data_IF_069832142350
#
_entry.id   IF_069832142350
#
_cell.length_a   1.000
_cell.length_b   1.000
_cell.length_c   1.000
_cell.angle_alpha   90.00
_cell.angle_beta   90.00
_cell.angle_gamma   90.00
#
_symmetry.space_group_name_H-M   'P 1'
#
loop_
_entity.id
_entity.type
_entity.pdbx_description
1 polymer ?
#
# COMPACT_ATOMS: atom_id res chain seq x y z
N UNK A 1 29.87 -61.97 30.29
CA UNK A 1 29.13 -60.63 29.87
C UNK A 1 28.07 -60.38 30.77
N UNK A 2 28.34 -59.88 32.14
CA UNK A 2 29.38 -58.67 32.99
C UNK A 2 28.48 -57.83 31.98
N UNK A 3 28.15 -56.95 32.92
CA UNK A 3 28.11 -56.30 34.38
C UNK A 3 27.10 -55.85 34.83
N UNK A 4 26.42 -55.24 35.87
CA UNK A 4 25.76 -54.54 37.30
C UNK A 4 26.26 -52.74 36.67
N UNK A 5 25.96 -52.10 37.36
CA UNK A 5 24.61 -52.23 37.94
C UNK A 5 24.37 -50.80 38.53
N UNK A 6 23.40 -50.06 39.22
CA UNK A 6 23.43 -48.71 39.95
C UNK A 6 23.23 -47.34 39.40
N UNK A 7 22.14 -46.97 39.70
CA UNK A 7 22.31 -45.36 40.11
C UNK A 7 21.67 -44.51 39.03
N UNK A 8 20.58 -43.79 39.23
CA UNK A 8 20.03 -42.54 39.82
C UNK A 8 20.38 -41.55 40.91
N UNK A 9 20.33 -40.37 41.03
CA UNK A 9 18.91 -39.74 41.39
C UNK A 9 18.68 -38.28 41.24
N UNK A 10 17.60 -38.25 41.08
CA UNK A 10 17.20 -36.38 41.97
C UNK A 10 17.15 -35.29 39.93
N UNK A 11 15.28 -34.62 39.74
CA UNK A 11 15.02 -34.16 40.96
C UNK A 11 13.11 -34.59 39.98
N UNK A 12 12.02 -34.84 40.92
CA UNK A 12 11.17 -34.16 41.77
C UNK A 12 10.52 -33.43 40.25
N UNK A 13 8.74 -33.56 40.36
CA UNK A 13 7.93 -34.39 41.21
C UNK A 13 6.51 -33.42 40.17
N UNK A 14 5.22 -34.20 39.69
CA UNK A 14 4.11 -34.52 40.40
C UNK A 14 3.08 -33.63 40.75
N UNK A 15 2.25 -33.52 40.57
CA UNK A 15 0.89 -32.92 41.03
C UNK A 15 0.60 -31.24 41.30
N UNK A 16 -0.63 -31.41 40.66
CA UNK A 16 -2.10 -30.84 41.44
C UNK A 16 -2.86 -30.32 40.40
N UNK A 17 -3.99 -31.38 39.84
CA UNK A 17 -5.51 -30.48 39.71
C UNK A 17 -5.75 -30.04 41.04
N UNK A 18 -6.87 -29.12 41.01
CA UNK A 18 -8.31 -27.96 41.55
C UNK A 18 -8.04 -26.41 41.53
N UNK A 19 -8.90 -25.81 41.23
CA UNK A 19 -10.54 -26.25 41.10
C UNK A 19 -11.18 -25.07 41.20
N UNK A 20 -12.10 -24.90 40.45
CA UNK A 20 -13.28 -23.65 40.84
C UNK A 20 -13.06 -22.33 40.72
N UNK A 21 -13.48 -21.00 40.09
CA UNK A 21 -14.90 -20.97 40.20
C UNK A 21 -15.32 -19.79 38.97
N UNK A 22 -16.59 -20.88 38.10
CA UNK A 22 -16.92 -19.95 37.68
C UNK A 22 -17.54 -18.34 38.22
N UNK A 23 -17.74 -17.23 37.42
CA UNK A 23 -17.89 -16.01 37.49
C UNK A 23 -18.73 -15.43 36.06
N UNK A 24 -19.36 -15.74 35.43
CA UNK A 24 -20.29 -15.03 34.30
C UNK A 24 -20.58 -13.59 34.85
N UNK A 25 -20.26 -12.80 33.72
CA UNK A 25 -20.28 -11.52 33.48
C UNK A 25 -20.63 -11.00 31.82
N UNK A 26 -22.05 -11.13 31.78
CA UNK A 26 -22.11 -10.50 29.93
C UNK A 26 -21.49 -9.11 30.00
N UNK A 27 -21.77 -8.74 29.32
CA UNK A 27 -21.11 -7.33 28.54
C UNK A 27 -19.80 -7.21 28.13
N UNK A 28 -19.64 -6.71 26.47
CA UNK A 28 -19.91 -5.42 26.47
C UNK A 28 -19.83 -5.10 24.47
N UNK A 29 -21.17 -6.44 24.07
CA UNK A 29 -21.61 -6.05 23.16
C UNK A 29 -21.80 -5.01 22.11
N UNK A 30 -22.30 -3.86 22.30
CA UNK A 30 -22.42 -2.63 22.06
C UNK A 30 -21.74 -1.93 21.59
N UNK A 31 -20.53 -1.48 22.89
CA UNK A 31 -19.93 -0.42 22.70
C UNK A 31 -18.57 -0.10 21.72
N UNK A 32 -18.12 -1.29 21.27
CA UNK A 32 -17.46 -1.22 20.20
C UNK A 32 -18.15 -0.82 18.85
N UNK A 33 -19.20 -0.55 18.68
CA UNK A 33 -19.98 -0.42 17.25
C UNK A 33 -20.28 1.13 17.32
N UNK A 34 -20.42 1.45 18.76
CA UNK A 34 -20.85 3.59 18.74
C UNK A 34 -19.40 4.20 18.38
N UNK A 35 -18.46 3.68 18.76
CA UNK A 35 -17.10 4.13 18.84
C UNK A 35 -16.57 3.62 17.64
N UNK A 36 -16.68 2.83 16.63
CA UNK A 36 -16.32 3.37 14.95
C UNK A 36 -17.22 4.19 14.43
N UNK A 37 -18.54 4.24 15.05
CA UNK A 37 -19.58 5.60 14.27
C UNK A 37 -19.07 7.07 14.70
N UNK A 38 -18.65 7.13 16.21
CA UNK A 38 -18.46 8.65 16.25
C UNK A 38 -17.11 9.13 15.85
N UNK A 39 -16.14 8.13 15.26
CA UNK A 39 -14.95 8.34 14.41
C UNK A 39 -15.43 9.29 12.87
N UNK A 40 -16.33 8.57 11.95
CA UNK A 40 -16.93 9.14 11.25
C UNK A 40 -17.49 10.59 11.55
N UNK A 41 -18.23 10.88 12.35
CA UNK A 41 -18.96 11.82 12.46
C UNK A 41 -17.73 13.01 13.08
N UNK A 42 -16.85 12.84 13.90
CA UNK A 42 -16.10 13.88 14.01
C UNK A 42 -15.16 14.57 13.03
N UNK A 43 -15.26 13.83 11.73
CA UNK A 43 -14.41 14.40 10.58
C UNK A 43 -15.33 15.34 10.15
N UNK A 44 -16.39 14.95 9.75
CA UNK A 44 -17.45 15.99 9.08
C UNK A 44 -18.41 16.63 10.07
N UNK A 45 -18.43 16.85 10.98
CA UNK A 45 -19.01 17.87 11.92
C UNK A 45 -18.02 18.79 12.38
N UNK A 46 -18.17 19.63 12.05
CA UNK A 46 -17.04 20.93 12.70
C UNK A 46 -17.71 21.36 13.95
N UNK A 47 -17.57 21.05 14.80
CA UNK A 47 -17.89 22.04 16.07
C UNK A 47 -17.06 21.66 17.13
N UNK A 48 -17.00 23.33 17.88
CA UNK A 48 -15.51 23.52 18.44
C UNK A 48 -15.53 23.17 19.66
N UNK A 49 -13.71 22.84 19.47
CA UNK A 49 -13.31 22.93 20.66
C UNK A 49 -12.19 23.80 20.95
N UNK A 50 -12.29 24.10 22.89
CA UNK A 50 -11.31 25.85 22.87
C UNK A 50 -9.84 25.98 22.58
N UNK A 51 -9.78 27.50 22.47
CA UNK A 51 -8.82 27.95 21.84
C UNK A 51 -7.56 27.80 22.38
N UNK A 52 -6.41 27.28 22.37
CA UNK A 52 -5.29 27.07 22.95
C UNK A 52 -4.15 26.51 22.20
N UNK A 53 -3.74 26.32 21.36
CA UNK A 53 -2.32 25.88 20.87
C UNK A 53 -2.52 25.39 19.07
N UNK A 54 -2.15 26.98 18.15
CA UNK A 54 -2.77 26.89 16.93
C UNK A 54 -1.84 25.80 16.24
N UNK A 55 -3.06 25.61 14.76
CA UNK A 55 -2.76 24.41 14.05
C UNK A 55 -1.34 25.31 12.85
N UNK A 56 -1.08 26.46 13.23
CA UNK A 56 -0.14 26.96 12.44
C UNK A 56 1.14 26.74 12.18
N UNK A 57 1.95 26.19 13.59
CA UNK A 57 3.44 26.06 13.46
C UNK A 57 3.82 24.53 12.82
N UNK A 58 2.45 23.96 11.99
CA UNK A 58 2.90 22.78 11.22
C UNK A 58 2.92 23.19 9.71
N UNK A 59 3.15 24.46 9.52
CA UNK A 59 2.57 24.75 8.51
C UNK A 59 3.79 25.55 7.60
N UNK A 60 4.34 26.35 8.51
CA UNK A 60 5.84 27.44 8.29
C UNK A 60 7.14 26.64 7.62
N UNK A 61 7.01 25.61 7.90
CA UNK A 61 8.08 24.98 6.89
C UNK A 61 8.21 24.62 5.29
N UNK A 62 7.51 25.28 4.26
CA UNK A 62 7.27 24.92 3.43
C UNK A 62 6.69 25.92 2.79
N UNK A 63 7.01 27.49 2.66
CA UNK A 63 6.57 28.50 2.25
C UNK A 63 7.85 29.20 1.67
N UNK A 64 8.46 28.30 0.63
CA UNK A 64 9.29 29.05 -0.27
C UNK A 64 9.14 27.80 -2.14
N UNK A 65 8.16 27.82 -2.65
CA UNK A 65 7.32 27.84 -4.31
C UNK A 65 8.20 29.17 -4.79
N UNK A 66 8.51 29.16 -6.51
CA UNK A 66 8.94 29.87 -6.53
C UNK A 66 7.16 30.80 -7.57
N UNK A 67 7.01 32.69 -7.49
CA UNK A 67 6.34 33.22 -7.42
C UNK A 67 5.93 33.40 -8.86
N UNK A 68 6.32 32.00 -10.07
CA UNK A 68 5.84 31.76 -11.78
C UNK A 68 4.99 31.04 -11.93
N UNK A 69 3.57 31.34 -11.44
CA UNK A 69 2.41 30.04 -11.89
C UNK A 69 0.98 31.58 -11.86
N UNK A 70 1.29 31.73 -11.46
CA UNK A 70 0.49 33.24 -11.55
C UNK A 70 0.12 34.31 -13.26
N UNK A 71 0.28 33.84 -14.24
CA UNK A 71 0.03 34.24 -15.14
C UNK A 71 -0.27 33.38 -16.74
N UNK A 72 -1.36 32.69 -16.40
CA UNK A 72 -1.83 31.97 -17.37
C UNK A 72 -3.56 31.71 -16.52
N UNK A 73 -3.62 33.57 -17.33
CA UNK A 73 -4.87 33.69 -16.72
C UNK A 73 -6.25 33.23 -16.65
N UNK A 74 -7.61 33.01 -15.80
CA UNK A 74 -8.41 32.24 -15.39
C UNK A 74 -9.40 31.64 -16.73
N UNK A 75 -9.66 32.13 -17.89
CA UNK A 75 -9.61 32.09 -19.18
C UNK A 75 -9.37 30.96 -20.03
N UNK A 76 -7.78 30.54 -20.16
CA UNK A 76 -7.08 29.68 -20.75
C UNK A 76 -7.70 28.47 -19.54
N UNK A 77 -7.74 28.17 -18.66
CA UNK A 77 -8.23 27.28 -17.81
C UNK A 77 -9.42 26.63 -18.15
N UNK A 78 -10.45 27.78 -18.30
CA UNK A 78 -11.80 27.77 -18.41
C UNK A 78 -12.06 26.92 -19.94
N UNK A 79 -11.16 27.24 -20.73
CA UNK A 79 -11.58 26.65 -22.46
C UNK A 79 -11.00 25.12 -22.30
N UNK A 80 -10.16 24.85 -21.62
CA UNK A 80 -9.64 23.21 -21.39
C UNK A 80 -10.79 22.69 -20.46
N UNK A 81 -11.87 23.03 -20.27
CA UNK A 81 -12.99 22.86 -19.48
C UNK A 81 -13.96 21.95 -20.41
N UNK A 82 -13.74 21.45 -21.31
CA UNK A 82 -14.46 20.43 -22.16
C UNK A 82 -14.46 18.88 -21.44
N UNK A 83 -14.56 18.39 -20.43
CA UNK A 83 -14.39 17.21 -19.60
C UNK A 83 -15.53 16.88 -18.81
N UNK A 84 -16.59 16.79 -18.97
CA UNK A 84 -17.82 16.40 -18.82
C UNK A 84 -17.91 14.82 -17.83
N UNK A 85 -16.70 14.27 -17.84
CA UNK A 85 -16.76 13.16 -17.19
C UNK A 85 -16.26 12.83 -15.82
N UNK A 86 -15.70 14.00 -15.10
CA UNK A 86 -15.18 13.65 -13.69
C UNK A 86 -16.55 13.48 -12.55
N UNK A 87 -16.10 12.02 -12.27
CA UNK A 87 -17.36 11.54 -11.27
C UNK A 87 -17.36 12.62 -10.11
N UNK A 88 -18.82 12.97 -9.68
CA UNK A 88 -19.03 13.66 -8.30
C UNK A 88 -17.79 13.03 -7.01
N UNK A 89 -17.76 13.84 -6.25
CA UNK A 89 -16.83 13.50 -4.90
C UNK A 89 -17.45 12.76 -4.14
N UNK A 90 -18.25 12.11 -4.33
CA UNK A 90 -19.25 10.76 -3.65
C UNK A 90 -19.00 9.18 -3.75
N UNK A 91 -18.61 8.73 -2.33
CA UNK A 91 -18.09 7.22 -2.26
C UNK A 91 -19.09 6.42 -3.36
N UNK A 92 -19.96 6.43 -3.40
CA UNK A 92 -21.15 5.98 -4.74
C UNK A 92 -20.50 6.03 -6.13
N UNK A 93 -20.55 7.68 -6.24
CA UNK A 93 -20.87 8.33 -7.60
C UNK A 93 -18.85 7.30 -8.24
N UNK A 94 -17.97 7.61 -7.33
CA UNK A 94 -16.16 6.82 -7.38
C UNK A 94 -16.45 5.66 -7.85
N UNK A 95 -16.88 4.87 -6.96
CA UNK A 95 -16.76 3.46 -7.00
C UNK A 95 -17.76 3.39 -8.16
N UNK A 96 -19.03 3.54 -9.04
CA UNK A 96 -19.96 3.56 -9.81
C UNK A 96 -19.05 3.34 -10.77
N UNK A 97 -17.61 4.74 -10.93
CA UNK A 97 -17.36 5.48 -12.37
C UNK A 97 -16.06 4.78 -12.05
N UNK A 98 -15.36 4.28 -11.36
CA UNK A 98 -14.53 3.44 -11.21
C UNK A 98 -14.44 1.46 -11.47
N UNK A 99 -15.97 1.50 -11.62
CA UNK A 99 -16.30 -0.12 -12.01
C UNK A 99 -16.86 0.00 -13.17
N UNK A 100 -16.61 0.84 -14.12
CA UNK A 100 -17.36 0.85 -15.75
C UNK A 100 -16.31 1.15 -16.57
N UNK A 101 -16.31 0.96 -17.64
CA UNK A 101 -15.54 0.81 -18.75
C UNK A 101 -15.04 2.53 -18.56
N UNK A 102 -15.71 3.52 -18.70
CA UNK A 102 -14.94 4.70 -18.45
C UNK A 102 -13.78 5.13 -17.92
N UNK A 103 -13.87 4.61 -16.90
CA UNK A 103 -12.37 4.55 -15.96
C UNK A 103 -11.31 4.62 -16.61
N UNK A 104 -11.32 3.71 -18.14
CA UNK A 104 -10.30 3.33 -18.59
C UNK A 104 -9.62 4.34 -20.17
N UNK A 105 -8.16 4.76 -20.45
CA UNK A 105 -8.47 4.90 -21.40
C UNK A 105 -8.37 4.14 -22.93
N UNK A 106 -8.19 4.16 -24.26
CA UNK A 106 -8.31 3.26 -24.87
C UNK A 106 -6.46 2.28 -24.68
N UNK A 107 -6.57 1.28 -24.17
CA UNK A 107 -5.38 0.39 -23.75
C UNK A 107 -6.02 0.07 -22.39
N UNK A 108 -6.66 -0.02 -21.89
CA UNK A 108 -7.40 -0.38 -20.42
C UNK A 108 -6.50 -0.08 -19.21
N UNK A 109 -6.06 1.25 -19.00
CA UNK A 109 -5.01 1.70 -18.28
C UNK A 109 -5.98 2.94 -17.85
N UNK A 110 -5.89 2.90 -16.28
CA UNK A 110 -6.92 3.90 -15.85
C UNK A 110 -6.44 5.12 -16.00
N UNK A 111 -7.00 6.25 -15.67
CA UNK A 111 -6.83 7.74 -16.23
C UNK A 111 -6.62 8.53 -15.46
N UNK A 112 -5.08 8.78 -15.25
CA UNK A 112 -4.38 9.32 -14.64
C UNK A 112 -4.88 10.42 -13.80
N UNK A 113 -5.91 11.31 -14.39
CA UNK A 113 -6.31 12.37 -13.52
C UNK A 113 -7.49 11.90 -12.48
N UNK A 114 -8.25 11.45 -12.82
CA UNK A 114 -8.97 10.39 -12.05
C UNK A 114 -8.42 9.77 -10.95
N UNK A 115 -6.96 8.72 -10.70
CA UNK A 115 -6.30 8.49 -9.74
C UNK A 115 -5.94 9.42 -9.08
N UNK A 116 -5.18 10.58 -9.37
CA UNK A 116 -4.53 11.57 -8.99
C UNK A 116 -5.62 12.33 -7.96
N UNK A 117 -7.11 12.38 -8.14
CA UNK A 117 -8.12 13.20 -7.65
C UNK A 117 -8.74 12.57 -6.55
N UNK A 118 -8.95 11.06 -6.90
CA UNK A 118 -9.48 10.48 -6.02
C UNK A 118 -8.88 9.91 -4.90
N UNK A 119 -6.92 10.08 -4.95
CA UNK A 119 -6.47 8.71 -4.15
C UNK A 119 -5.22 10.20 -3.19
N UNK A 120 -5.93 10.01 -2.09
CA UNK A 120 -5.23 10.60 -0.32
C UNK A 120 -7.16 10.95 -0.14
N UNK A 121 -8.39 10.91 -0.58
CA UNK A 121 -9.43 11.39 -0.47
C UNK A 121 -10.03 10.69 1.07
N UNK A 122 -9.58 9.24 1.09
CA UNK A 122 -10.40 8.37 1.64
C UNK A 122 -11.66 7.43 0.83
N UNK A 123 -12.29 8.18 -0.54
CA UNK A 123 -12.97 7.77 -1.06
C UNK A 123 -12.76 6.91 -2.33
N UNK A 124 -11.41 6.93 -2.28
CA UNK A 124 -11.19 5.73 -3.62
C UNK A 124 -11.35 3.90 -3.41
N UNK A 125 -12.03 2.96 -4.00
CA UNK A 125 -11.62 1.65 -3.94
C UNK A 125 -11.02 1.29 -2.84
N UNK A 126 -9.57 1.53 -3.35
CA UNK A 126 -8.16 0.64 -2.86
C UNK A 126 -7.91 0.93 -1.70
N UNK A 127 -8.39 2.62 -0.37
CA UNK A 127 -7.96 2.89 0.03
C UNK A 127 -9.34 2.23 1.46
N UNK A 128 -8.45 0.84 1.72
CA UNK A 128 -9.84 0.15 2.93
C UNK A 128 -8.82 0.68 4.06
N UNK A 129 -8.48 1.11 4.36
CA UNK A 129 -7.39 2.10 5.92
C UNK A 129 -7.55 0.77 6.88
N UNK A 130 -6.34 -0.47 6.54
CA UNK A 130 -5.59 -1.62 6.31
C UNK A 130 -4.96 -2.20 5.76
N UNK A 131 -4.45 -3.26 6.28
CA UNK A 131 -3.31 -4.02 5.19
C UNK A 131 -4.24 -5.12 4.36
N UNK A 132 -3.70 -5.09 3.14
CA UNK A 132 -4.02 -5.90 2.77
C UNK A 132 -3.94 -7.57 3.08
N UNK A 133 -4.74 -8.67 2.93
CA UNK A 133 -4.61 -9.94 3.31
C UNK A 133 -3.01 -10.69 3.02
N UNK A 134 -3.02 -10.43 1.52
CA UNK A 134 -1.68 -11.15 1.08
C UNK A 134 -0.24 -10.64 1.73
N UNK A 135 -0.30 -9.33 2.46
CA UNK A 135 0.64 -8.81 2.79
C UNK A 135 0.57 -9.13 4.53
N UNK A 136 -0.74 -9.37 4.96
CA UNK A 136 -0.65 -10.26 6.19
C UNK A 136 -0.42 -11.37 5.98
N UNK A 137 -0.12 -12.09 5.27
CA UNK A 137 0.33 -13.45 4.91
C UNK A 137 1.63 -13.25 4.83
N UNK A 138 2.18 -12.39 3.76
CA UNK A 138 3.78 -11.94 3.91
C UNK A 138 4.83 -11.43 5.31
N UNK A 139 4.27 -10.95 6.03
CA UNK A 139 4.73 -10.75 7.00
C UNK A 139 4.35 -11.99 8.09
N UNK A 140 3.92 -12.98 8.66
CA UNK A 140 3.56 -14.04 9.47
C UNK A 140 4.81 -15.55 8.16
N UNK A 141 4.62 -15.51 7.09
CA UNK A 141 6.02 -15.97 6.37
C UNK A 141 7.42 -15.51 6.50
N UNK A 142 7.78 -13.95 6.97
CA UNK A 142 8.94 -13.81 7.82
C UNK A 142 9.51 -12.92 6.08
N UNK A 143 8.31 -12.72 5.28
CA UNK A 143 9.14 -12.34 3.88
C UNK A 143 9.67 -10.72 3.47
N UNK A 144 9.53 -9.96 4.85
CA UNK A 144 9.88 -8.64 4.75
C UNK A 144 11.52 -8.51 6.03
N UNK A 145 12.88 -8.31 5.28
CA UNK A 145 13.51 -7.94 6.20
C UNK A 145 14.65 -6.68 5.51
N UNK A 146 15.56 -6.19 6.01
CA UNK A 146 16.11 -5.35 5.40
C UNK A 146 15.71 -4.09 4.92
N UNK A 147 16.45 -3.49 3.68
CA UNK A 147 15.79 -2.46 3.60
C UNK A 147 13.90 -3.16 2.37
N UNK A 148 12.84 -2.31 2.59
CA UNK A 148 11.62 -2.56 2.20
C UNK A 148 11.25 -1.27 0.99
N UNK A 149 10.81 -1.52 0.08
CA UNK A 149 9.85 -0.22 -0.70
C UNK A 149 8.36 -0.91 -0.59
N UNK A 150 7.90 -0.17 -0.04
CA UNK A 150 6.37 0.11 -0.23
C UNK A 150 6.20 1.34 -1.39
N UNK A 151 6.57 0.65 -2.62
CA UNK A 151 6.13 0.80 -4.71
C UNK A 151 4.78 1.28 -4.81
N UNK A 152 4.11 2.71 -4.49
CA UNK A 152 2.67 2.70 -5.16
C UNK A 152 1.84 3.16 -3.37
N UNK A 153 2.30 3.09 -2.16
CA UNK A 153 1.71 2.97 -1.54
C UNK A 153 1.29 3.32 -0.79
N UNK A 154 0.23 4.24 -1.61
CA UNK A 154 -0.98 4.91 -1.17
C UNK A 154 -1.22 5.72 0.45
N UNK A 155 -2.19 5.56 0.82
CA UNK A 155 -2.22 5.92 2.27
C UNK A 155 -1.25 5.01 3.32
N UNK A 156 -0.55 4.55 2.82
CA UNK A 156 0.21 3.90 3.68
C UNK A 156 0.26 2.80 4.94
N UNK A 157 -0.87 2.08 4.50
CA UNK A 157 -1.56 1.07 5.17
C UNK A 157 -0.55 -0.09 5.30
N UNK A 158 -0.12 -0.63 4.58
CA UNK A 158 0.68 -1.54 4.14
C UNK A 158 2.08 -1.43 4.82
N UNK A 159 3.21 -0.18 4.22
CA UNK A 159 3.69 -0.07 4.84
C UNK A 159 4.05 0.30 5.96
N UNK A 160 3.18 0.71 6.97
CA UNK A 160 2.79 1.29 8.42
C UNK A 160 2.69 -0.23 9.10
N UNK A 161 1.71 -1.49 8.47
CA UNK A 161 1.93 -2.53 9.07
C UNK A 161 3.03 -4.15 9.05
N UNK A 162 3.67 -3.54 7.82
CA UNK A 162 5.26 -3.59 7.68
C UNK A 162 5.69 -3.40 8.62
N UNK A 163 6.04 -1.98 8.52
CA UNK A 163 7.01 -1.07 9.69
C UNK A 163 6.65 -1.84 10.80
N UNK A 164 5.51 -1.82 11.60
CA UNK A 164 4.80 -2.43 12.97
C UNK A 164 5.50 -3.87 13.15
N UNK A 165 5.20 -4.62 12.08
CA UNK A 165 5.03 -6.11 12.33
C UNK A 165 6.66 -6.85 12.07
N UNK A 166 7.45 -6.06 11.48
CA UNK A 166 9.05 -6.67 10.93
C UNK A 166 10.03 -5.73 11.57
N UNK A 167 10.24 -6.00 12.89
CA UNK A 167 11.44 -5.22 13.28
C UNK A 167 13.06 -4.96 12.53
N UNK A 168 13.07 -6.09 11.98
CA UNK A 168 14.34 -6.28 11.00
C UNK A 168 13.85 -5.38 9.36
N UNK A 169 12.93 -4.94 9.47
CA UNK A 169 12.90 -4.22 8.06
C UNK A 169 12.47 -2.54 8.37
N UNK A 170 13.31 -1.64 7.23
CA UNK A 170 13.55 -0.39 7.19
C UNK A 170 12.22 -0.06 6.33
N UNK A 171 11.02 0.46 6.62
CA UNK A 171 10.65 0.30 5.02
C UNK A 171 10.35 1.90 4.25
N UNK A 172 10.89 2.07 3.16
CA UNK A 172 10.62 3.33 2.37
C UNK A 172 9.11 3.22 2.03
N UNK A 173 8.31 4.43 2.34
CA UNK A 173 6.70 4.15 1.00
C UNK A 173 6.83 5.25 0.48
N UNK A 174 6.66 4.95 -1.21
CA UNK A 174 6.62 5.97 -2.35
C UNK A 174 5.10 5.70 -2.41
N UNK A 175 4.82 7.15 -2.97
CA UNK A 175 3.65 7.60 -4.06
C UNK A 175 4.19 8.62 -4.68
N UNK A 176 3.54 8.99 -5.90
CA UNK A 176 3.09 10.10 -6.58
C UNK A 176 2.34 10.95 -6.18
N UNK A 177 1.62 10.69 -5.27
CA UNK A 177 0.33 11.94 -4.69
C UNK A 177 0.89 12.06 -3.18
N UNK A 178 1.49 13.68 -3.21
CA UNK A 178 1.82 13.79 -1.72
C UNK A 178 0.48 13.76 -0.88
N UNK A 179 -0.48 14.46 -1.24
CA UNK A 179 -1.79 13.71 -0.40
C UNK A 179 -1.93 12.27 0.26
N UNK A 180 -1.61 11.34 -0.66
CA UNK A 180 -1.67 9.65 0.15
C UNK A 180 -0.54 9.78 0.84
N UNK A 181 0.62 10.61 0.83
CA UNK A 181 1.93 10.48 1.88
C UNK A 181 1.23 11.42 3.03
N UNK A 182 0.53 13.04 2.75
CA UNK A 182 0.26 12.91 3.87
C UNK A 182 -0.52 12.11 5.04
N UNK A 183 -1.71 11.86 4.38
CA UNK A 183 -1.99 10.28 5.17
C UNK A 183 -2.04 9.53 5.39
N UNK A 184 -0.57 8.82 4.92
CA UNK A 184 0.48 7.66 5.70
C UNK A 184 0.88 8.91 6.95
N UNK A 185 1.56 9.70 7.12
CA UNK A 185 1.93 10.84 7.83
C UNK A 185 1.15 10.91 9.12
N UNK A 186 0.21 11.12 9.20
CA UNK A 186 -0.54 11.42 10.03
C UNK A 186 -1.47 10.35 10.79
N UNK A 187 -1.53 9.31 9.77
CA UNK A 187 -1.45 7.40 10.63
C UNK A 187 -0.14 7.20 11.32
N UNK A 188 0.83 7.68 10.65
CA UNK A 188 1.54 7.14 11.68
C UNK A 188 1.69 7.83 12.63
N UNK A 189 1.57 8.99 12.84
CA UNK A 189 1.75 10.14 13.65
C UNK A 189 1.03 9.49 15.01
N UNK A 190 -0.71 9.25 14.70
CA UNK A 190 -1.75 8.79 14.97
C UNK A 190 -1.59 7.43 16.21
N UNK A 191 -0.31 7.02 15.68
CA UNK A 191 0.34 5.50 15.87
C UNK A 191 1.79 4.94 16.72
N UNK A 192 2.36 6.26 16.79
CA UNK A 192 3.56 6.69 17.48
C UNK A 192 4.52 5.30 16.60
N UNK A 193 4.00 6.09 15.20
CA UNK A 193 5.21 5.17 14.50
C UNK A 193 6.35 6.50 13.37
N UNK A 194 5.81 7.82 13.35
CA UNK A 194 6.47 8.81 12.61
C UNK A 194 8.15 8.31 12.47
N UNK A 195 8.97 7.66 12.97
CA UNK A 195 9.89 7.44 12.68
C UNK A 195 10.51 5.76 12.10
N UNK A 196 9.26 5.00 12.30
CA UNK A 196 9.43 3.69 11.18
C UNK A 196 9.44 3.44 10.21
N UNK A 197 8.92 4.95 9.63
CA UNK A 197 9.37 4.24 7.97
C UNK A 197 9.17 5.64 7.25
N UNK A 198 10.20 5.99 5.96
CA UNK A 198 10.50 7.21 5.55
C UNK A 198 9.35 6.93 4.23
N UNK A 199 9.14 8.40 4.44
CA UNK A 199 7.88 8.62 3.38
C UNK A 199 8.34 9.40 2.27
N UNK A 200 8.26 8.87 1.13
CA UNK A 200 8.99 9.58 -0.52
C UNK A 200 7.98 10.16 -1.15
N UNK A 201 7.97 11.42 -1.36
CA UNK A 201 6.97 11.88 -2.80
C UNK A 201 7.92 11.27 -4.10
N UNK A 202 7.79 10.41 -4.93
CA UNK A 202 8.35 10.41 -6.42
C UNK A 202 7.69 9.32 -7.56
N UNK A 203 7.88 9.93 -8.61
CA UNK A 203 7.30 9.00 -9.85
C UNK A 203 8.50 8.22 -10.33
N UNK A 204 7.81 6.83 -9.99
CA UNK A 204 8.62 5.74 -10.49
C UNK A 204 8.73 5.15 -11.69
N UNK A 205 8.06 6.11 -12.37
CA UNK A 205 8.23 6.04 -13.96
C UNK A 205 9.44 6.94 -14.67
N UNK A 206 10.81 7.69 -13.53
CA UNK A 206 10.82 8.31 -14.14
C UNK A 206 12.43 7.59 -14.19
N UNK A 207 13.07 7.67 -15.65
CA UNK A 207 13.96 7.31 -16.20
C UNK A 207 15.34 7.76 -15.91
N UNK A 208 15.35 9.41 -15.48
CA UNK A 208 16.94 9.54 -15.45
C UNK A 208 16.82 9.36 -13.76
N UNK A 209 17.99 8.37 -13.28
CA UNK A 209 17.88 7.95 -12.50
C UNK A 209 18.76 9.29 -11.02
N UNK A 210 19.38 10.69 -11.76
CA UNK A 210 19.88 11.93 -11.01
C UNK A 210 18.21 12.40 -10.46
N UNK A 211 17.40 12.23 -11.34
CA UNK A 211 15.93 12.64 -10.72
C UNK A 211 15.02 12.06 -9.73
N UNK A 212 15.64 10.58 -9.54
CA UNK A 212 14.30 9.98 -8.43
C UNK A 212 15.82 10.51 -6.91
N UNK A 213 14.76 11.18 -5.97
CA UNK A 213 14.76 11.19 -4.75
C UNK A 213 16.29 10.64 -3.83
N UNK A 214 17.40 11.07 -3.37
CA UNK A 214 18.55 10.18 -2.91
C UNK A 214 17.95 9.67 -1.74
N UNK A 215 16.66 9.40 -1.21
CA UNK A 215 16.31 8.46 -0.49
C UNK A 215 16.55 7.07 -1.01
N UNK A 216 15.87 6.70 -2.15
CA UNK A 216 15.27 5.59 -2.84
C UNK A 216 16.80 4.90 -3.56
N UNK A 217 17.87 6.19 -3.32
CA UNK A 217 19.27 5.68 -3.98
C UNK A 217 19.40 4.88 -4.84
N UNK A 218 20.04 5.34 -6.20
CA UNK A 218 20.52 4.48 -6.85
C UNK A 218 21.82 4.43 -6.41
N UNK A 219 22.10 3.63 -5.34
CA UNK A 219 23.34 2.84 -4.95
C UNK A 219 24.08 1.94 -6.15
N UNK A 220 24.87 1.78 -6.79
CA UNK A 220 25.38 1.05 -8.38
C UNK A 220 25.05 -0.48 -8.43
N UNK A 221 24.61 -0.80 -7.35
CA UNK A 221 24.20 -2.11 -6.91
C UNK A 221 22.56 -2.46 -6.35
N UNK A 222 22.27 -0.91 -6.33
CA UNK A 222 20.74 -1.19 -5.63
C UNK A 222 20.35 -1.21 -4.36
N UNK A 223 19.39 -0.30 -3.78
CA UNK A 223 19.39 -0.34 -2.26
C UNK A 223 18.54 -1.09 -1.18
N UNK A 224 17.48 -2.06 -2.20
CA UNK A 224 16.41 -2.54 -1.38
C UNK A 224 16.41 -4.44 -1.66
N UNK A 225 16.24 -4.82 -0.14
CA UNK A 225 16.08 -6.10 -0.20
C UNK A 225 14.55 -6.77 -1.05
N UNK A 226 13.35 -6.18 -0.32
CA UNK A 226 12.61 -6.35 -0.83
C UNK A 226 11.80 -5.09 -1.52
N UNK A 227 10.51 -4.99 -2.86
CA UNK A 227 9.89 -4.10 -3.26
C UNK A 227 8.43 -5.11 -2.89
N UNK A 228 7.46 -4.21 -2.05
CA UNK A 228 6.02 -4.56 -1.92
C UNK A 228 5.70 -3.72 -3.44
N UNK A 229 4.85 -4.15 -4.11
CA UNK A 229 3.80 -3.80 -5.38
C UNK A 229 2.12 -4.45 -4.97
N UNK A 230 1.53 -3.36 -4.11
CA UNK A 230 0.48 -3.80 -4.24
C UNK A 230 -0.99 -3.02 -4.72
N UNK A 231 -0.94 -3.64 -6.07
CA UNK A 231 -1.89 -3.70 -7.55
C UNK A 231 -1.32 -1.85 -7.61
N UNK A 232 0.17 -1.64 -7.84
CA UNK A 232 0.38 -0.25 -8.90
C UNK A 232 1.20 -0.89 -9.98
N UNK A 233 1.80 -1.82 -10.35
CA UNK A 233 1.99 -2.67 -11.49
C UNK A 233 0.70 -2.55 -12.79
N UNK A 234 -0.28 -3.33 -12.37
CA UNK A 234 -1.29 -3.56 -13.15
C UNK A 234 -2.09 -2.16 -13.40
N UNK A 235 -2.02 -0.56 -13.02
CA UNK A 235 -2.12 0.36 -13.25
C UNK A 235 -1.46 0.99 -14.60
N UNK A 236 -0.33 0.36 -15.05
CA UNK A 236 0.16 0.92 -15.96
C UNK A 236 -0.33 0.13 -17.35
N UNK A 237 0.18 1.19 -18.08
CA UNK A 237 0.49 0.87 -19.68
C UNK A 237 1.54 0.21 -19.93
N UNK A 238 1.52 -0.57 -21.13
CA UNK A 238 2.77 -1.09 -21.55
C UNK A 238 4.02 -0.59 -21.72
N UNK A 239 4.06 0.50 -22.07
CA UNK A 239 5.37 1.67 -22.19
C UNK A 239 5.46 2.05 -20.43
N UNK A 240 4.67 1.95 -19.65
CA UNK A 240 4.94 2.50 -18.33
C UNK A 240 5.42 1.40 -17.48
N UNK A 241 4.86 0.21 -17.50
CA UNK A 241 5.39 -1.41 -16.83
C UNK A 241 6.89 -1.32 -17.57
N UNK A 242 7.37 -0.99 -18.29
CA UNK A 242 8.40 -0.71 -18.99
C UNK A 242 9.57 0.10 -18.33
N UNK A 243 9.00 1.31 -17.94
CA UNK A 243 10.11 2.26 -17.24
C UNK A 243 9.68 1.91 -15.68
N UNK A 244 8.62 1.26 -15.34
CA UNK A 244 8.78 0.97 -14.12
C UNK A 244 9.55 -0.24 -13.07
N UNK A 245 9.12 -1.10 -14.37
CA UNK A 245 10.44 -2.42 -14.07
C UNK A 245 11.98 -1.79 -14.59
N UNK A 246 11.81 -1.19 -15.13
CA UNK A 246 13.67 -0.84 -15.37
C UNK A 246 13.73 0.23 -13.80
N UNK A 247 13.33 0.91 -12.88
CA UNK A 247 12.99 1.41 -12.14
C UNK A 247 13.29 0.61 -11.04
N UNK A 248 12.43 -0.29 -10.70
CA UNK A 248 12.72 -1.71 -9.59
C UNK A 248 14.22 -2.23 -9.53
N UNK A 249 14.54 -2.28 -11.19
CA UNK A 249 16.09 -2.93 -11.17
C UNK A 249 16.71 -2.27 -10.94
N UNK A 250 16.72 -1.31 -10.90
CA UNK A 250 17.86 0.24 -10.45
C UNK A 250 17.86 0.03 -9.32
N UNK A 251 16.83 -0.21 -8.43
CA UNK A 251 16.24 0.23 -7.10
C UNK A 251 16.81 -1.19 -6.12
N UNK A 252 16.28 -2.53 -6.46
CA UNK A 252 16.82 -3.96 -6.21
C UNK A 252 18.18 -3.78 -6.14
N UNK A 253 18.74 -4.94 -5.05
CA UNK A 253 19.80 -5.03 -4.75
C UNK A 253 19.62 -6.81 -5.99
N UNK A 254 20.94 -7.38 -6.09
CA UNK A 254 21.21 -8.29 -7.03
C UNK A 254 20.61 -9.72 -6.03
N UNK A 255 19.57 -10.64 -6.13
CA UNK A 255 19.13 -11.47 -5.45
C UNK A 255 17.59 -10.98 -4.83
N UNK A 256 17.66 -9.96 -4.87
CA UNK A 256 16.18 -9.37 -3.75
C UNK A 256 15.21 -9.57 -4.45
N UNK A 257 14.29 -9.45 -3.82
CA UNK A 257 12.08 -10.12 -4.21
C UNK A 257 11.40 -8.85 -4.28
N UNK A 258 10.54 -9.24 -5.27
CA UNK A 258 9.75 -8.26 -5.50
C UNK A 258 8.10 -9.28 -5.22
N UNK A 259 7.40 -8.97 -4.14
CA UNK A 259 5.62 -9.13 -3.62
C UNK A 259 5.00 -8.32 -4.56
N UNK A 260 4.32 -8.60 -5.35
CA UNK A 260 3.56 -8.32 -6.62
C UNK A 260 2.23 -8.42 -6.49
N UNK A 261 1.12 -7.97 -6.30
CA UNK A 261 -0.24 -8.31 -6.31
C UNK A 261 -1.19 -7.73 -7.40
N UNK A 262 -1.38 -8.47 -8.58
CA UNK A 262 -2.59 -7.91 -9.41
C UNK A 262 -3.38 -8.50 -9.66
N UNK A 263 -4.19 -8.09 -10.19
CA UNK A 263 -5.56 -8.55 -10.35
C UNK A 263 -5.74 -9.27 -11.52
N UNK A 264 -5.77 -10.57 -11.35
CA UNK A 264 -6.02 -11.55 -12.75
C UNK A 264 -6.78 -11.76 -13.35
N UNK A 265 -6.41 -12.27 -14.68
CA UNK A 265 -7.29 -12.41 -15.86
C UNK A 265 -8.82 -13.44 -15.29
N UNK A 266 -9.07 -14.14 -14.61
CA UNK A 266 -10.57 -14.56 -13.76
C UNK A 266 -11.08 -13.57 -13.47
N UNK A 267 -10.82 -12.36 -12.93
CA UNK A 267 -11.55 -11.58 -12.75
C UNK A 267 -12.27 -10.47 -13.96
N UNK A 268 -13.76 -11.29 -13.92
CA UNK A 268 -14.68 -10.97 -15.46
C UNK A 268 -15.21 -9.40 -15.48
N UNK A 269 -15.34 -9.12 -14.11
CA UNK A 269 -16.38 -7.50 -13.87
C UNK A 269 -15.76 -6.29 -14.84
N UNK A 270 -16.34 -5.74 -15.52
CA UNK A 270 -16.39 -4.21 -16.46
C UNK A 270 -15.65 -3.31 -14.90
N UNK A 271 -14.70 -3.14 -15.98
CA UNK A 271 -13.59 -1.96 -14.89
C UNK A 271 -12.59 -1.98 -14.01
N UNK A 272 -12.03 -1.19 -13.26
CA UNK A 272 -11.16 -1.37 -12.30
C UNK A 272 -9.93 -1.65 -13.00
N UNK A 273 -9.14 -1.52 -12.80
CA UNK A 273 -7.16 -1.93 -13.11
C UNK A 273 -7.21 -3.11 -14.09
N UNK A 274 -6.27 -2.91 -14.89
CA UNK A 274 -5.94 -4.06 -15.86
C UNK A 274 -5.66 -5.62 -15.29
N UNK A 275 -6.08 -6.62 -16.09
CA UNK A 275 -5.57 -7.62 -15.31
C UNK A 275 -4.56 -8.44 -16.05
N UNK A 276 -3.54 -8.87 -15.31
CA UNK A 276 -2.20 -9.18 -15.42
C UNK A 276 -2.45 -11.24 -15.64
N UNK A 277 -2.28 -11.42 -17.00
CA UNK A 277 -2.44 -12.94 -16.75
C UNK A 277 -0.69 -13.58 -16.26
N UNK A 278 -0.58 -14.75 -16.15
CA UNK A 278 0.91 -14.95 -16.03
C UNK A 278 2.05 -14.87 -17.44
N UNK A 279 1.19 -15.52 -18.22
CA UNK A 279 2.00 -14.88 -19.38
C UNK A 279 2.59 -13.89 -19.56
N UNK A 280 1.71 -12.53 -19.64
CA UNK A 280 2.01 -11.45 -19.61
C UNK A 280 3.18 -10.81 -18.34
N UNK A 281 2.96 -11.21 -17.66
CA UNK A 281 3.94 -11.01 -16.63
C UNK A 281 5.38 -11.79 -16.92
N UNK A 282 5.85 -12.99 -17.14
CA UNK A 282 6.65 -13.30 -17.30
C UNK A 282 7.20 -13.57 -18.53
N UNK A 283 6.27 -12.41 -19.33
CA UNK A 283 7.06 -11.63 -20.90
C UNK A 283 7.72 -10.16 -20.09
N UNK A 284 7.37 -9.47 -19.05
CA UNK A 284 8.02 -8.90 -18.65
C UNK A 284 9.25 -9.14 -17.54
N UNK A 285 8.73 -9.79 -16.74
CA UNK A 285 9.97 -10.53 -15.56
C UNK A 285 10.30 -11.96 -16.60
N UNK A 286 11.36 -11.78 -16.87
CA UNK A 286 11.55 -13.47 -17.19
C UNK A 286 13.48 -13.20 -17.29
N UNK A 287 14.41 -14.32 -17.11
CA UNK A 287 15.52 -14.36 -17.72
C UNK A 287 16.25 -13.44 -18.27
N UNK A 288 16.01 -13.79 -19.66
CA UNK A 288 16.02 -12.54 -20.72
C UNK A 288 16.54 -10.97 -20.44
N UNK A 289 15.69 -10.62 -19.25
CA UNK A 289 15.70 -9.37 -18.68
C UNK A 289 16.35 -9.50 -17.42
N UNK A 290 16.94 -10.77 -16.86
CA UNK A 290 17.58 -10.52 -15.66
C UNK A 290 16.84 -10.78 -14.54
N UNK A 291 15.44 -10.92 -14.62
CA UNK A 291 14.25 -12.01 -13.53
C UNK A 291 13.71 -12.84 -13.63
N UNK A 292 13.55 -13.73 -12.18
CA UNK A 292 13.08 -15.10 -12.23
C UNK A 292 12.13 -14.88 -11.64
N UNK A 293 10.27 -15.45 -11.86
CA UNK A 293 9.39 -15.57 -10.97
C UNK A 293 9.54 -16.84 -10.61
N UNK A 294 9.84 -16.83 -8.84
CA UNK A 294 10.27 -17.95 -8.02
C UNK A 294 8.36 -18.02 -8.21
N UNK A 295 7.41 -17.81 -7.85
CA UNK A 295 5.99 -18.56 -7.47
C UNK A 295 5.07 -17.41 -8.34
N UNK A 296 3.78 -18.09 -8.39
CA UNK A 296 2.78 -17.67 -8.72
C UNK A 296 1.51 -18.14 -7.55
N UNK A 297 0.54 -17.44 -6.64
CA UNK A 297 -0.56 -18.08 -5.99
C UNK A 297 -1.49 -17.05 -5.97
N UNK A 298 -2.58 -17.82 -6.03
CA UNK A 298 -3.80 -17.55 -5.80
C UNK A 298 -4.05 -16.34 -4.97
N UNK A 299 -4.89 -14.58 -4.83
CA UNK A 299 -4.72 -14.27 -4.19
C UNK A 299 -6.22 -13.51 -4.89
N UNK A 300 -6.58 -11.98 -3.56
CA UNK A 300 -7.45 -11.17 -4.00
C UNK A 300 -6.76 -10.09 -3.41
N UNK A 301 -7.54 -8.55 -4.37
CA UNK A 301 -7.29 -7.54 -3.67
C UNK A 301 -8.39 -7.01 -2.94
N UNK A 302 -8.36 -7.11 -1.60
CA UNK A 302 -9.69 -6.18 -1.09
C UNK A 302 -9.55 -4.47 -0.90
N UNK A 303 -10.92 -4.68 -1.33
CA UNK A 303 -11.46 -3.28 -1.84
C UNK A 303 -12.62 -2.68 -0.79
N UNK A 304 -12.52 -1.09 -1.05
CA UNK A 304 -14.25 -0.73 -0.11
C UNK A 304 -15.23 -1.55 -0.46
N UNK A 305 -16.19 -2.25 0.94
CA UNK A 305 -17.41 -3.04 0.01
C UNK A 305 -18.25 -2.80 -0.85
N UNK A 306 -18.45 -1.02 -0.79
CA UNK A 306 -19.77 -1.26 -1.92
C UNK A 306 -18.65 -0.99 -3.27
N UNK A 307 -17.47 -1.24 -3.26
CA UNK A 307 -16.72 -1.40 -4.64
C UNK A 307 -17.04 -3.09 -4.82
N UNK A 308 -17.42 -3.75 -6.00
CA UNK A 308 -17.06 -5.36 -6.18
C UNK A 308 -17.45 -5.93 -4.82
N UNK A 309 -18.80 -6.12 -3.80
CA UNK A 309 -18.31 -6.76 -2.46
C UNK A 309 -17.29 -6.49 -1.59
N UNK A 310 -16.44 -5.68 -2.06
CA UNK A 310 -15.18 -5.90 -1.40
C UNK A 310 -14.16 -6.49 -1.69
N UNK A 311 -13.81 -7.37 -2.75
CA UNK A 311 -12.75 -7.84 -3.37
C UNK A 311 -12.56 -8.19 -4.74
N UNK A 312 -11.69 -8.30 -5.26
CA UNK A 312 -11.31 -9.27 -6.77
C UNK A 312 -10.75 -10.30 -6.81
N UNK A 313 -10.34 -10.85 -7.49
CA UNK A 313 -9.63 -11.91 -8.05
C UNK A 313 -8.20 -11.70 -8.38
N UNK A 314 -7.38 -12.24 -8.25
CA UNK A 314 -6.02 -11.67 -8.12
C UNK A 314 -5.28 -12.54 -8.38
N UNK A 315 -3.40 -12.30 -8.53
CA UNK A 315 -2.59 -13.35 -8.07
C UNK A 315 -1.41 -12.67 -7.62
N UNK A 316 -1.16 -13.70 -6.42
CA UNK A 316 0.49 -13.15 -5.84
C UNK A 316 1.52 -13.48 -6.38
N UNK A 317 2.83 -12.46 -7.12
CA UNK A 317 3.89 -13.26 -7.32
C UNK A 317 5.04 -13.02 -6.93
N UNK A 318 5.72 -13.97 -6.77
CA UNK A 318 7.33 -13.32 -6.17
C UNK A 318 7.75 -13.07 -7.21
N UNK A 319 8.60 -12.44 -7.29
CA UNK A 319 9.53 -12.02 -8.59
C UNK A 319 11.24 -11.83 -7.76
N UNK A 320 12.22 -12.76 -8.47
CA UNK A 320 13.84 -12.41 -7.59
C UNK A 320 14.42 -11.78 -9.51
N UNK A 321 15.20 -10.69 -8.84
CA UNK A 321 16.11 -9.87 -9.50
C UNK A 321 17.67 -10.70 -9.47
N UNK A 322 17.50 -11.33 -10.70
CA UNK A 322 18.89 -11.88 -10.97
C UNK A 322 20.22 -11.39 -11.81
#
# INVERSE_FOLDING_TARGET
>A
MDLEDLESPTSTSSCCARALSDSGTEADGPKLVQSRLQINEAICAGSALSPGSSFSEAFEGFSLLPSRLNSLGDEALSALLEDEDVPELTVDSIHKFIGSSRYHTAGGVPRPKILAQVSGTGLAPWEIHRPQKFVRDLVLRRCFSGRVLDAGCGIGDNALYVAKACPGAKVTAVDVVPRCLEFAAAKANLRNMRNQLDLVVADLLENDSGCLPPALGPNSTGSFDVVLDSSTFHCFSDAHRDRYVSTLRRLLRPGGLIYMNCMSEEETRPGGPRRITIADLRSVFCTANGWEVDGVEDSVVESHPTFWAGKAKARLFTIRKI
#
